data_IF_806162135662
#
_entry.id   IF_806162135662
#
_cell.length_a   1.000
_cell.length_b   1.000
_cell.length_c   1.000
_cell.angle_alpha   90.00
_cell.angle_beta   90.00
_cell.angle_gamma   90.00
#
_symmetry.space_group_name_H-M   'P 1'
#
loop_
_entity.id
_entity.type
_entity.pdbx_description
1 polymer ?
#
# COMPACT_ATOMS: atom_id res chain seq x y z
N UNK A 1 -29.95 -64.65 -1.17
CA UNK A 1 -30.61 -63.91 -2.09
C UNK A 1 -30.66 -62.03 -0.98
N UNK A 2 -30.30 -61.55 -1.75
CA UNK A 2 -30.66 -59.78 -1.52
C UNK A 2 -30.01 -59.60 -0.13
N UNK A 3 -29.03 -58.09 0.01
CA UNK A 3 -28.74 -57.13 -1.20
C UNK A 3 -29.32 -55.92 -0.40
N UNK A 4 -28.22 -54.85 0.00
CA UNK A 4 -28.59 -53.80 0.73
C UNK A 4 -27.57 -53.10 1.64
N UNK A 5 -26.57 -53.20 1.80
CA UNK A 5 -25.93 -52.46 2.73
C UNK A 5 -25.79 -50.93 1.95
N UNK A 6 -26.51 -49.95 2.83
CA UNK A 6 -25.81 -48.34 2.69
C UNK A 6 -24.57 -47.92 3.96
N UNK A 7 -23.79 -47.82 3.51
CA UNK A 7 -23.02 -47.03 3.98
C UNK A 7 -23.57 -45.69 4.59
N UNK A 8 -24.01 -44.98 5.45
CA UNK A 8 -24.25 -44.17 5.70
C UNK A 8 -23.02 -44.13 6.87
N UNK A 9 -22.36 -43.31 6.45
CA UNK A 9 -20.91 -42.81 7.10
C UNK A 9 -21.32 -40.90 7.81
N UNK A 10 -21.61 -41.58 9.35
CA UNK A 10 -21.61 -40.95 10.46
C UNK A 10 -20.33 -39.75 10.77
N UNK A 11 -20.30 -38.77 10.09
CA UNK A 11 -19.54 -37.56 10.88
C UNK A 11 -18.87 -37.51 12.30
N UNK A 12 -18.46 -38.09 12.75
CA UNK A 12 -17.89 -37.99 14.05
C UNK A 12 -18.24 -35.95 14.65
N UNK A 13 -18.40 -35.38 15.60
CA UNK A 13 -18.51 -34.12 15.57
C UNK A 13 -17.18 -33.81 16.21
N UNK A 14 -16.37 -32.63 15.91
CA UNK A 14 -15.33 -32.49 16.93
C UNK A 14 -15.69 -31.93 18.55
N UNK A 15 -15.30 -33.03 19.54
CA UNK A 15 -15.90 -32.08 20.92
C UNK A 15 -15.74 -30.51 21.54
N UNK A 16 -16.79 -30.24 22.09
CA UNK A 16 -16.75 -29.33 22.67
C UNK A 16 -16.19 -29.75 24.06
N UNK A 17 -15.32 -29.22 24.30
CA UNK A 17 -14.18 -29.47 25.65
C UNK A 17 -14.35 -27.79 26.14
N UNK A 18 -15.75 -27.84 27.50
CA UNK A 18 -15.96 -26.31 27.67
C UNK A 18 -14.90 -26.57 28.96
N UNK A 19 -14.03 -25.28 29.21
CA UNK A 19 -13.32 -25.11 30.07
C UNK A 19 -13.75 -23.41 29.91
N UNK A 20 -14.40 -23.25 31.08
CA UNK A 20 -15.01 -21.73 31.68
C UNK A 20 -13.73 -21.30 31.74
N UNK A 21 -13.50 -19.60 31.23
CA UNK A 21 -12.73 -18.92 31.61
C UNK A 21 -11.44 -18.17 30.73
N UNK A 22 -11.59 -18.61 29.59
CA UNK A 22 -10.50 -17.65 28.10
C UNK A 22 -10.99 -16.70 27.64
N UNK A 23 -10.72 -15.86 27.37
CA UNK A 23 -10.98 -14.67 26.44
C UNK A 23 -10.71 -15.64 25.19
N UNK A 24 -11.69 -15.62 23.92
CA UNK A 24 -11.64 -16.26 22.93
C UNK A 24 -10.41 -15.17 22.35
N UNK A 25 -9.17 -15.63 22.19
CA UNK A 25 -8.24 -14.69 20.96
C UNK A 25 -8.27 -15.21 20.24
N UNK A 26 -9.93 -14.99 19.55
CA UNK A 26 -9.76 -15.20 17.79
C UNK A 26 -8.52 -15.21 16.93
N UNK A 27 -7.35 -15.78 17.08
CA UNK A 27 -6.76 -15.95 15.91
C UNK A 27 -6.94 -15.81 14.66
N UNK A 28 -7.56 -14.25 13.95
CA UNK A 28 -8.56 -14.12 13.42
C UNK A 28 -7.45 -14.39 12.09
N UNK A 29 -7.27 -15.50 11.17
CA UNK A 29 -6.50 -15.93 9.99
C UNK A 29 -6.39 -13.95 9.45
N UNK A 30 -5.98 -12.80 9.53
CA UNK A 30 -5.92 -12.29 8.45
C UNK A 30 -5.86 -12.79 7.07
N UNK A 31 -7.09 -12.77 6.60
CA UNK A 31 -7.54 -12.63 5.10
C UNK A 31 -6.02 -12.09 4.43
N UNK A 32 -5.83 -13.08 3.67
CA UNK A 32 -4.93 -11.65 2.61
C UNK A 32 -5.49 -10.95 1.50
N UNK A 33 -5.45 -9.58 1.99
CA UNK A 33 -6.13 -8.73 1.25
C UNK A 33 -5.31 -8.00 0.39
N UNK A 34 -5.64 -8.30 -0.75
CA UNK A 34 -5.60 -7.21 -1.98
C UNK A 34 -6.37 -6.07 -2.57
N UNK A 35 -5.89 -5.41 -2.61
CA UNK A 35 -6.92 -3.84 -3.57
C UNK A 35 -6.35 -3.67 -4.66
N UNK A 36 -6.64 -3.19 -5.84
CA UNK A 36 -6.17 -2.40 -7.12
C UNK A 36 -6.42 -1.09 -7.27
N UNK A 37 -5.81 -0.07 -7.26
CA UNK A 37 -6.40 1.56 -7.76
C UNK A 37 -6.09 1.72 -8.76
N UNK A 38 -6.23 2.54 -9.85
CA UNK A 38 -5.90 3.28 -11.31
C UNK A 38 -5.37 4.54 -10.18
N UNK A 39 -4.07 4.58 -10.88
CA UNK A 39 -3.00 6.01 -10.28
C UNK A 39 -2.54 7.13 -11.24
N UNK A 40 -2.58 7.75 -10.89
CA UNK A 40 -1.60 8.89 -12.01
C UNK A 40 0.15 8.82 -11.37
N UNK A 41 0.81 8.47 -12.15
CA UNK A 41 2.29 8.81 -11.94
C UNK A 41 2.50 9.98 -12.91
N UNK A 42 3.42 11.24 -11.60
CA UNK A 42 3.99 12.03 -12.27
C UNK A 42 5.48 11.69 -12.70
N UNK A 43 5.79 11.90 -13.85
CA UNK A 43 7.30 11.99 -14.51
C UNK A 43 7.70 13.06 -14.64
N UNK A 44 8.92 13.43 -13.61
CA UNK A 44 9.30 14.65 -13.93
C UNK A 44 10.27 14.61 -15.00
N UNK A 45 10.14 16.01 -15.86
CA UNK A 45 10.69 15.79 -17.32
C UNK A 45 12.05 16.79 -17.11
N UNK A 46 13.31 15.94 -17.89
CA UNK A 46 14.31 16.54 -17.51
C UNK A 46 14.81 17.72 -18.09
N UNK A 47 15.27 18.82 -17.66
CA UNK A 47 15.03 19.88 -17.91
C UNK A 47 16.02 19.84 -19.55
N UNK A 48 17.19 19.36 -19.43
CA UNK A 48 18.06 19.33 -20.08
C UNK A 48 17.55 19.04 -22.21
N UNK A 49 15.73 18.82 -22.01
CA UNK A 49 15.31 18.14 -23.35
C UNK A 49 14.38 18.91 -23.62
N UNK A 50 13.99 20.37 -22.32
CA UNK A 50 13.03 21.10 -22.71
C UNK A 50 13.76 22.69 -22.69
N UNK A 51 14.77 23.08 -23.64
CA UNK A 51 15.51 24.23 -23.52
C UNK A 51 14.85 25.54 -24.18
N UNK A 52 13.74 25.58 -24.69
CA UNK A 52 12.36 26.48 -25.04
C UNK A 52 11.15 26.20 -24.47
N UNK A 53 10.55 25.13 -23.91
CA UNK A 53 9.44 24.85 -23.57
C UNK A 53 9.35 25.13 -21.57
N UNK A 54 8.57 25.75 -20.97
CA UNK A 54 8.13 25.84 -19.61
C UNK A 54 7.98 23.92 -18.65
N UNK A 55 8.86 23.50 -18.13
CA UNK A 55 9.26 22.37 -18.36
C UNK A 55 7.31 21.63 -17.97
N UNK A 56 6.74 21.03 -18.49
CA UNK A 56 5.33 20.49 -18.18
C UNK A 56 5.29 19.17 -17.34
N UNK A 57 5.08 18.54 -16.31
CA UNK A 57 4.92 17.37 -16.01
C UNK A 57 4.02 16.52 -16.69
N UNK A 58 4.81 15.43 -17.11
CA UNK A 58 4.28 14.59 -17.98
C UNK A 58 3.45 13.64 -16.62
N UNK A 59 2.01 13.29 -16.92
CA UNK A 59 1.34 11.98 -16.73
C UNK A 59 1.22 10.77 -17.08
N UNK A 60 1.28 9.56 -16.47
CA UNK A 60 1.41 8.46 -17.16
C UNK A 60 0.06 7.88 -16.04
N UNK A 61 -0.88 7.08 -16.81
CA UNK A 61 -1.98 6.20 -16.24
C UNK A 61 -1.09 4.97 -15.62
N UNK A 62 -1.36 4.36 -14.38
CA UNK A 62 -0.56 3.35 -13.85
C UNK A 62 -1.56 2.90 -12.82
N UNK A 63 -1.25 1.07 -12.88
CA UNK A 63 -2.09 0.27 -11.85
C UNK A 63 -1.50 0.39 -10.99
N UNK A 64 -1.71 0.63 -9.48
CA UNK A 64 -1.32 0.63 -7.96
C UNK A 64 -2.31 -0.52 -7.66
N UNK A 65 -1.29 -1.76 -7.48
CA UNK A 65 -2.06 -3.03 -6.42
C UNK A 65 -1.00 -2.89 -4.98
N UNK A 66 -2.50 -2.78 -3.74
CA UNK A 66 -2.18 -2.92 -2.31
C UNK A 66 -2.02 -4.44 -1.95
N UNK A 67 -1.16 -4.98 -1.53
CA UNK A 67 -0.73 -5.94 -0.70
C UNK A 67 -0.52 -5.70 0.79
N UNK A 68 -1.25 -6.73 1.64
CA UNK A 68 -0.83 -7.01 3.22
C UNK A 68 0.32 -8.14 3.46
N UNK A 69 0.84 -8.67 2.25
CA UNK A 69 1.98 -9.59 2.09
C UNK A 69 3.01 -9.40 0.63
N UNK A 70 4.06 -10.18 1.23
CA UNK A 70 4.97 -9.95 -0.15
C UNK A 70 4.62 -11.30 -1.08
N UNK A 71 3.81 -12.18 -0.36
CA UNK A 71 3.58 -13.39 -0.80
C UNK A 71 2.42 -13.14 -1.99
N UNK A 72 2.59 -12.99 -2.90
CA UNK A 72 1.80 -13.30 -4.62
C UNK A 72 2.21 -13.50 -5.79
N UNK A 73 1.72 -14.03 -6.39
CA UNK A 73 1.31 -14.74 -7.23
C UNK A 73 0.91 -13.90 -8.67
N UNK A 74 1.07 -12.33 -8.30
CA UNK A 74 0.60 -11.42 -9.18
C UNK A 74 1.44 -11.17 -10.92
N UNK A 75 2.57 -11.96 -10.27
CA UNK A 75 3.88 -11.98 -11.80
C UNK A 75 2.99 -12.63 -12.74
N UNK A 76 1.92 -13.20 -13.30
CA UNK A 76 1.25 -13.52 -14.47
C UNK A 76 0.56 -12.75 -15.27
N UNK A 77 0.31 -11.67 -14.92
CA UNK A 77 -0.81 -10.65 -15.68
C UNK A 77 -0.20 -9.29 -15.87
N UNK A 78 0.81 -8.89 -15.00
CA UNK A 78 0.56 -7.48 -14.81
C UNK A 78 1.62 -6.91 -15.72
N UNK A 79 0.76 -5.59 -16.43
CA UNK A 79 1.91 -4.85 -17.64
C UNK A 79 2.50 -4.21 -17.24
N UNK A 80 3.72 -3.49 -17.65
CA UNK A 80 4.84 -2.55 -17.56
C UNK A 80 4.46 -1.25 -16.54
N UNK A 81 3.08 -1.35 -16.67
CA UNK A 81 2.42 0.31 -15.94
C UNK A 81 1.53 -0.18 -14.62
N UNK A 82 2.04 -1.46 -14.02
CA UNK A 82 1.59 -2.13 -12.82
C UNK A 82 2.64 -1.76 -11.68
N UNK A 83 2.73 -1.12 -10.58
CA UNK A 83 3.39 -0.93 -9.26
C UNK A 83 2.53 -1.98 -8.30
N UNK A 84 3.13 -2.92 -7.50
CA UNK A 84 2.81 -3.40 -6.30
C UNK A 84 3.45 -2.85 -5.00
N UNK A 85 2.88 -2.30 -4.02
CA UNK A 85 3.07 -2.02 -2.78
C UNK A 85 2.40 -2.55 -1.79
N UNK A 86 3.70 -2.98 -1.19
CA UNK A 86 3.19 -4.00 0.41
C UNK A 86 3.04 -2.71 1.43
N UNK A 87 1.88 -3.02 1.90
CA UNK A 87 0.89 -2.05 2.77
C UNK A 87 1.51 -2.85 4.14
N UNK A 88 2.86 -2.85 4.81
CA UNK A 88 2.99 -3.62 5.82
C UNK A 88 2.83 -2.94 7.12
N UNK A 89 2.77 -1.59 7.14
CA UNK A 89 1.76 -0.76 8.00
C UNK A 89 0.78 -0.92 8.09
N UNK A 90 -0.59 -1.89 7.51
CA UNK A 90 -1.75 -1.73 7.40
C UNK A 90 -2.76 -0.53 7.08
N UNK A 91 -1.74 1.03 6.90
CA UNK A 91 -2.70 1.76 6.99
C UNK A 91 -3.63 2.20 6.03
N UNK A 92 -3.27 1.76 4.68
CA UNK A 92 -4.00 1.76 3.31
C UNK A 92 -4.98 1.02 3.53
N UNK A 93 -4.77 -0.53 3.31
CA UNK A 93 -5.77 -1.31 3.26
C UNK A 93 -6.85 -1.23 4.10
N UNK A 94 -7.40 -0.65 4.84
CA UNK A 94 -8.44 -0.55 5.58
C UNK A 94 -9.38 0.77 4.50
N UNK A 95 -8.39 1.61 4.08
CA UNK A 95 -9.64 2.93 3.38
C UNK A 95 -9.95 2.22 2.00
N UNK A 96 -9.28 0.88 1.68
CA UNK A 96 -9.74 0.41 0.62
C UNK A 96 -11.00 0.00 0.05
N UNK A 97 -11.50 -0.87 1.12
CA UNK A 97 -13.17 -1.30 1.24
C UNK A 97 -14.04 -0.41 0.56
N UNK A 98 -14.05 1.08 1.34
CA UNK A 98 -14.86 2.22 1.39
C UNK A 98 -14.42 2.58 -0.09
N UNK A 99 -15.69 2.80 -1.06
CA UNK A 99 -15.88 4.12 -2.06
C UNK A 99 -14.64 4.07 -2.44
N UNK A 100 -14.24 2.94 -3.48
CA UNK A 100 -12.81 2.81 -3.98
C UNK A 100 -12.92 3.47 -5.59
N UNK A 101 -14.14 4.06 -6.06
CA UNK A 101 -14.69 4.84 -7.03
C UNK A 101 -14.66 5.84 -6.58
N UNK A 102 -14.12 6.36 -5.33
CA UNK A 102 -14.19 7.93 -4.71
C UNK A 102 -12.92 8.12 -4.31
N UNK A 103 -11.73 7.32 -4.78
CA UNK A 103 -10.39 7.03 -4.36
C UNK A 103 -9.70 7.84 -5.60
N UNK A 104 -8.71 9.09 -5.39
CA UNK A 104 -8.39 9.49 -5.97
C UNK A 104 -6.25 9.10 -5.59
N UNK A 105 -5.52 8.21 -6.72
CA UNK A 105 -4.63 7.94 -6.13
C UNK A 105 -3.33 9.20 -7.13
N UNK A 106 -2.38 9.53 -6.76
CA UNK A 106 -0.93 10.29 -7.20
C UNK A 106 0.19 9.31 -6.91
N UNK A 107 1.00 8.97 -7.91
CA UNK A 107 2.22 8.72 -7.34
C UNK A 107 3.02 10.03 -7.98
N UNK A 108 4.45 10.44 -7.00
CA UNK A 108 5.27 11.16 -7.41
C UNK A 108 6.67 10.34 -7.31
N UNK A 109 7.33 10.89 -8.25
CA UNK A 109 9.23 10.00 -7.64
C UNK A 109 9.94 11.38 -6.25
N UNK A 110 10.18 10.95 -5.67
CA UNK A 110 10.50 11.86 -4.47
C UNK A 110 12.05 11.78 -4.65
N UNK A 111 12.94 12.73 -4.86
CA UNK A 111 13.61 13.04 -4.73
C UNK A 111 14.35 13.69 -3.12
N UNK A 112 15.53 13.09 -2.31
CA UNK A 112 15.76 13.85 -1.20
C UNK A 112 16.97 14.76 -2.16
N UNK A 113 16.75 15.99 -2.42
CA UNK A 113 17.65 16.73 -3.05
C UNK A 113 18.38 17.55 -1.42
N UNK A 114 19.43 17.04 -1.65
CA UNK A 114 20.51 17.08 -0.67
C UNK A 114 20.31 16.78 1.11
N UNK A 115 19.14 16.45 0.80
CA UNK A 115 18.83 15.94 2.42
C UNK A 115 19.40 14.52 1.91
N UNK A 116 20.12 13.59 2.85
CA UNK A 116 20.92 12.56 3.33
C UNK A 116 19.44 12.11 4.67
N UNK A 117 18.60 11.93 3.91
CA UNK A 117 17.92 10.85 5.30
C UNK A 117 18.22 9.96 5.26
N UNK A 118 18.91 9.65 6.29
CA UNK A 118 19.68 8.41 6.83
C UNK A 118 18.57 7.57 7.33
N UNK A 119 18.34 7.01 6.73
CA UNK A 119 17.65 5.84 7.53
C UNK A 119 18.05 5.07 8.01
N UNK A 120 17.54 4.78 8.93
CA UNK A 120 18.63 3.72 10.26
C UNK A 120 17.95 2.13 9.51
N UNK A 121 19.24 1.89 9.31
CA UNK A 121 19.82 0.46 9.06
C UNK A 121 19.64 0.27 7.00
N UNK A 122 19.78 1.00 6.69
CA UNK A 122 20.85 1.02 5.28
C UNK A 122 22.03 1.67 4.97
N UNK A 123 22.62 0.32 4.37
CA UNK A 123 24.40 0.71 3.57
C UNK A 123 24.45 1.94 2.82
N UNK A 124 25.03 2.44 3.26
CA UNK A 124 25.93 3.74 2.88
C UNK A 124 26.63 3.80 1.37
N UNK A 125 26.43 2.05 0.41
CA UNK A 125 27.42 2.27 -0.75
C UNK A 125 26.60 1.07 -1.36
N UNK A 126 25.21 1.29 -2.21
CA UNK A 126 25.18 0.83 -3.10
C UNK A 126 25.74 1.34 -4.79
N UNK A 127 25.90 0.38 -5.44
CA UNK A 127 26.19 1.04 -6.86
C UNK A 127 25.00 1.59 -7.81
N UNK A 128 23.76 1.34 -7.18
CA UNK A 128 22.61 2.02 -7.44
C UNK A 128 21.76 2.32 -6.52
N UNK A 129 21.08 3.21 -6.73
CA UNK A 129 20.44 3.76 -5.39
C UNK A 129 18.87 3.09 -5.59
N UNK A 130 18.25 2.62 -4.42
CA UNK A 130 16.85 2.82 -4.49
C UNK A 130 15.88 3.93 -5.09
N UNK A 131 15.14 3.56 -5.42
CA UNK A 131 13.83 4.74 -6.29
C UNK A 131 12.99 5.25 -4.89
N UNK A 132 12.68 6.31 -4.56
CA UNK A 132 11.79 6.51 -4.07
C UNK A 132 10.63 7.42 -4.29
N UNK A 133 9.16 7.41 -4.21
CA UNK A 133 7.86 7.60 -4.51
C UNK A 133 7.45 7.81 -3.44
N UNK A 134 6.16 8.97 -3.42
CA UNK A 134 5.27 9.42 -2.36
C UNK A 134 4.18 9.08 -3.18
N UNK A 135 3.10 8.13 -2.46
CA UNK A 135 1.82 7.66 -2.81
C UNK A 135 1.02 8.69 -2.11
N UNK A 136 -0.25 9.29 -2.88
CA UNK A 136 -1.09 10.01 -2.16
C UNK A 136 -2.49 9.37 -2.81
N UNK A 137 -3.49 8.75 -1.78
CA UNK A 137 -4.27 8.42 -1.96
C UNK A 137 -5.02 9.52 -0.85
N UNK A 138 -6.39 9.78 -1.50
CA UNK A 138 -7.33 11.09 -1.34
C UNK A 138 -8.74 10.29 -1.87
N UNK A 139 -9.57 10.80 -0.29
CA UNK A 139 -10.62 10.90 -0.99
C UNK A 139 -11.31 11.93 -1.37
N UNK A 140 -12.08 12.24 -2.66
CA UNK A 140 -13.08 12.99 -3.44
C UNK A 140 -13.35 13.94 -2.45
N UNK A 141 -14.33 13.50 -1.70
CA UNK A 141 -15.31 13.98 -0.35
C UNK A 141 -13.89 14.69 0.35
N UNK A 142 -12.99 14.38 -0.13
CA UNK A 142 -11.72 15.34 1.32
C UNK A 142 -12.16 14.47 2.39
N UNK A 143 -12.92 13.45 2.82
CA UNK A 143 -13.06 12.51 4.46
C UNK A 143 -11.73 12.20 4.66
N UNK A 144 -11.05 11.96 4.05
CA UNK A 144 -9.28 11.41 4.42
C UNK A 144 -8.81 11.66 3.22
N UNK A 145 -7.05 11.88 3.70
CA UNK A 145 -5.76 11.65 2.61
C UNK A 145 -4.68 10.72 3.52
N UNK A 146 -4.14 9.94 2.26
CA UNK A 146 -3.19 9.30 3.55
C UNK A 146 -2.05 9.58 2.18
N UNK A 147 -1.02 9.70 2.90
CA UNK A 147 0.22 9.79 2.16
C UNK A 147 1.18 9.08 2.75
N UNK A 148 1.96 8.04 1.49
CA UNK A 148 3.11 6.91 2.15
C UNK A 148 4.14 7.24 1.17
N UNK A 149 5.29 7.33 1.98
CA UNK A 149 7.01 6.84 1.42
C UNK A 149 6.83 6.13 0.69
N UNK A 150 7.37 5.55 -0.20
CA UNK A 150 7.27 4.24 -0.81
C UNK A 150 8.97 4.20 -1.69
N UNK A 151 9.33 2.92 -1.28
CA UNK A 151 11.25 2.51 -2.08
C UNK A 151 10.59 1.48 -2.76
N UNK A 152 11.07 1.73 -3.79
CA UNK A 152 11.47 0.57 -5.11
C UNK A 152 13.21 0.44 -4.69
N UNK A 153 13.18 -1.02 -4.93
CA UNK A 153 14.63 -1.71 -4.42
C UNK A 153 15.35 -1.29 -5.45
N UNK A 154 16.69 -0.98 -5.74
CA UNK A 154 17.42 -0.39 -6.64
C UNK A 154 17.76 -2.22 -8.16
N UNK A 155 17.61 -2.89 -7.49
CA UNK A 155 17.73 -4.49 -8.25
C UNK A 155 15.97 -4.60 -8.20
N UNK A 156 15.01 -4.16 -8.87
CA UNK A 156 13.85 -4.84 -8.92
C UNK A 156 13.79 -6.10 -9.47
N UNK A 157 13.05 -7.94 -8.54
CA UNK A 157 13.54 -8.92 -9.30
C UNK A 157 13.62 -8.64 -11.17
N UNK A 158 14.37 -8.87 -11.62
CA UNK A 158 14.10 -8.96 -13.16
C UNK A 158 13.16 -9.96 -13.80
N UNK A 159 11.92 -9.83 -13.62
CA UNK A 159 11.25 -10.80 -14.63
C UNK A 159 9.52 -9.85 -14.86
N UNK A 160 8.88 -11.09 -15.43
CA UNK A 160 7.75 -10.13 -16.02
C UNK A 160 6.90 -10.15 -14.82
N UNK A 161 6.72 -9.39 -14.19
CA UNK A 161 5.91 -8.77 -12.90
C UNK A 161 5.71 -7.31 -12.28
N UNK A 162 4.87 -7.17 -11.74
CA UNK A 162 4.80 -5.39 -10.89
C UNK A 162 6.11 -5.38 -10.29
N UNK A 163 6.21 -3.85 -10.78
CA UNK A 163 7.06 -3.29 -10.04
C UNK A 163 6.97 -2.92 -8.52
N UNK A 164 7.86 -3.76 -7.65
CA UNK A 164 7.66 -3.76 -6.19
C UNK A 164 7.94 -2.72 -5.78
N UNK A 165 7.37 -1.94 -4.91
CA UNK A 165 7.16 -0.87 -3.50
C UNK A 165 6.98 -1.40 -1.87
N UNK A 166 7.90 -0.86 -1.36
CA UNK A 166 7.42 -1.30 -0.05
C UNK A 166 7.47 0.16 0.75
N UNK A 167 5.99 0.32 1.34
CA UNK A 167 5.79 1.62 2.22
C UNK A 167 6.69 1.84 3.54
N UNK A 168 7.25 2.52 3.50
CA UNK A 168 7.97 2.80 4.69
C UNK A 168 7.41 4.05 5.97
N UNK A 169 6.67 5.10 5.18
CA UNK A 169 6.40 5.73 6.35
C UNK A 169 4.97 6.15 5.80
N UNK A 170 3.77 5.89 6.30
CA UNK A 170 2.42 6.58 5.80
C UNK A 170 2.05 7.49 7.06
N UNK A 171 1.46 8.76 6.77
CA UNK A 171 0.59 9.99 7.05
C UNK A 171 -0.77 9.26 6.99
N UNK A 172 -1.38 9.92 7.85
CA UNK A 172 -3.16 9.47 7.58
C UNK A 172 -3.92 10.92 8.27
N UNK A 173 -4.50 11.49 7.52
CA UNK A 173 -5.56 12.68 8.12
C UNK A 173 -7.23 11.91 7.76
N UNK A 174 -7.97 12.53 9.07
CA UNK A 174 -9.12 12.53 8.51
C UNK A 174 -9.86 13.42 8.14
N UNK A 175 -9.36 14.52 8.17
CA UNK A 175 -10.17 16.32 7.59
C UNK A 175 -8.82 16.18 6.27
N UNK A 176 -9.08 16.73 5.11
CA UNK A 176 -8.09 16.91 4.16
C UNK A 176 -7.96 18.60 3.69
N UNK A 177 -10.03 19.07 4.27
CA UNK A 177 -9.85 20.15 4.13
C UNK A 177 -10.82 20.71 5.60
N UNK A 178 -10.51 22.23 6.50
CA UNK A 178 -10.73 22.54 7.44
C UNK A 178 -11.53 24.25 7.50
N UNK A 179 -12.38 23.81 7.80
CA UNK A 179 -13.16 25.08 8.13
C UNK A 179 -13.60 25.23 9.51
N UNK A 180 -13.01 26.59 10.38
CA UNK A 180 -13.28 26.78 11.39
C UNK A 180 -13.56 28.39 11.35
N UNK A 181 -14.74 29.01 12.54
CA UNK A 181 -14.68 30.05 12.63
C UNK A 181 -13.21 30.89 13.15
N UNK A 182 -13.33 32.15 12.63
CA UNK A 182 -12.72 32.99 13.73
C UNK A 182 -12.56 33.13 15.05
N UNK A 183 -11.28 32.83 15.29
CA UNK A 183 -11.00 32.85 16.85
C UNK A 183 -12.22 31.16 17.69
N UNK A 184 -12.52 30.30 16.38
CA UNK A 184 -12.71 28.85 16.84
C UNK A 184 -11.26 28.42 16.88
N UNK A 185 -11.52 27.10 18.16
CA UNK A 185 -11.01 26.36 17.90
C UNK A 185 -10.93 24.99 16.68
N UNK A 186 -9.75 23.49 16.44
CA UNK A 186 -10.26 22.75 15.78
C UNK A 186 -9.18 21.88 16.24
N UNK A 187 -9.54 20.27 16.38
CA UNK A 187 -9.12 19.22 16.29
C UNK A 187 -8.27 18.38 14.84
N UNK A 188 -6.99 18.54 14.77
CA UNK A 188 -6.87 17.73 13.36
C UNK A 188 -6.68 16.08 13.84
N UNK A 189 -7.02 15.65 13.23
CA UNK A 189 -7.00 13.96 12.93
C UNK A 189 -6.35 13.34 12.46
N UNK A 190 -4.62 14.14 12.56
CA UNK A 190 -3.41 13.22 12.02
C UNK A 190 -3.01 12.26 12.72
N UNK A 191 -2.45 10.73 12.08
CA UNK A 191 -1.59 9.67 12.57
C UNK A 191 -0.39 9.44 11.43
N UNK A 192 0.27 8.76 12.10
CA UNK A 192 1.27 7.97 11.12
C UNK A 192 1.90 6.80 11.63
N UNK A 193 2.49 6.19 10.54
CA UNK A 193 2.97 4.57 11.02
C UNK A 193 4.12 4.31 10.35
N UNK A 194 5.08 4.14 11.10
CA UNK A 194 6.96 3.86 10.31
C UNK A 194 6.73 2.06 10.20
N UNK A 195 7.36 1.34 8.98
CA UNK A 195 7.65 0.41 9.33
C UNK A 195 9.43 0.42 9.09
N UNK A 196 9.63 -0.17 10.51
CA UNK A 196 11.18 -0.21 10.88
C UNK A 196 11.67 -1.47 10.45
N UNK A 197 11.13 -2.37 9.15
CA UNK A 197 12.06 -3.57 8.68
C UNK A 197 12.07 -3.09 6.98
N UNK A 198 13.12 -2.29 6.65
CA UNK A 198 13.62 -2.86 5.52
C UNK A 198 14.71 -3.51 5.33
N UNK A 199 14.33 -4.78 4.78
CA UNK A 199 14.92 -5.91 4.24
C UNK A 199 15.43 -5.18 3.04
N UNK A 200 16.22 -5.50 2.82
CA UNK A 200 17.38 -5.54 1.68
C UNK A 200 17.57 -6.23 0.75
#
# INVERSE_FOLDING_TARGET
MVGREMLALYLLSPGLLWISGWHVVEAGMKLRKVSQLPCILEIPVDPSTTLDKEPRPQWQHIQLVLSSSESQTLARQASDDTFLLYDKAGVLLPHMDKDVDKLECRMNRYFTANTQILWPGLPRHQAQLPTWYIVTITHTDSSFRITTFCVQPANPAQGPGPAPLSGVFSLHTKASKVQVKLQGSVLLSCGFTVDHTPRG
#
